data_IF_436298249383
#
_entry.id   IF_436298249383
#
_cell.length_a   1.000
_cell.length_b   1.000
_cell.length_c   1.000
_cell.angle_alpha   90.00
_cell.angle_beta   90.00
_cell.angle_gamma   90.00
#
_symmetry.space_group_name_H-M   'P 1'
#
loop_
_entity.id
_entity.type
_entity.pdbx_description
1 polymer ?
#
# COMPACT_ATOMS: atom_id res chain seq x y z
N UNK A 1 4.90 -5.85 2.18
CA UNK A 1 6.67 -5.28 2.17
C UNK A 1 7.34 -6.26 2.04
N UNK A 2 7.04 -7.51 2.66
CA UNK A 2 8.30 -8.53 2.42
C UNK A 2 8.04 -9.03 1.40
N UNK A 3 6.96 -9.27 0.45
CA UNK A 3 6.88 -9.79 -1.29
C UNK A 3 7.22 -9.03 -2.21
N UNK A 4 6.82 -7.37 -1.48
CA UNK A 4 7.54 -6.60 -2.76
C UNK A 4 9.83 -6.74 -2.69
N UNK A 5 9.84 -6.96 -1.85
CA UNK A 5 11.30 -6.98 -1.22
C UNK A 5 11.72 -8.59 -2.21
N UNK A 6 11.26 -9.40 -1.67
CA UNK A 6 11.32 -10.69 -2.48
C UNK A 6 11.00 -10.44 -4.17
N UNK A 7 10.13 -9.98 -4.67
CA UNK A 7 10.29 -9.24 -6.33
C UNK A 7 11.68 -8.41 -6.46
N UNK A 8 12.00 -7.65 -5.64
CA UNK A 8 13.06 -7.03 -5.97
C UNK A 8 13.94 -7.51 -5.98
N UNK A 9 14.66 -8.61 -4.85
CA UNK A 9 15.10 -9.92 -5.03
C UNK A 9 15.41 -10.53 -6.56
N UNK A 10 14.49 -11.02 -7.08
CA UNK A 10 14.25 -11.60 -7.99
C UNK A 10 14.83 -11.09 -9.27
N UNK A 11 14.50 -9.88 -9.13
CA UNK A 11 15.07 -9.00 -10.33
C UNK A 11 16.49 -7.89 -9.98
N UNK A 12 17.40 -8.74 -8.87
CA UNK A 12 18.63 -8.22 -9.05
C UNK A 12 18.09 -6.71 -8.15
N UNK A 13 17.31 -5.90 -7.88
CA UNK A 13 17.22 -4.45 -7.61
C UNK A 13 17.45 -4.80 -5.78
N UNK A 14 18.22 -3.78 -5.94
CA UNK A 14 18.72 -3.22 -4.28
C UNK A 14 17.07 -2.77 -3.65
N UNK A 15 17.40 -3.22 -2.09
CA UNK A 15 16.01 -2.94 -1.33
C UNK A 15 16.08 -1.55 -0.69
N UNK A 16 16.46 -0.39 -1.87
CA UNK A 16 16.18 1.08 -1.55
C UNK A 16 14.88 1.75 -1.46
N UNK A 17 14.69 3.13 -0.76
CA UNK A 17 13.62 3.51 -0.63
C UNK A 17 12.59 4.25 -2.01
N UNK A 18 13.92 3.90 -3.23
CA UNK A 18 13.25 4.79 -4.32
C UNK A 18 12.82 3.07 -4.79
N UNK A 19 13.41 2.04 -4.74
CA UNK A 19 12.93 0.63 -5.20
C UNK A 19 11.40 0.13 -4.28
N UNK A 20 11.54 0.75 -3.14
CA UNK A 20 10.35 0.31 -2.37
C UNK A 20 9.27 0.85 -3.41
N UNK A 21 9.27 2.07 -3.75
CA UNK A 21 8.23 3.26 -4.50
C UNK A 21 7.79 2.40 -6.13
N UNK A 22 9.26 1.82 -6.66
CA UNK A 22 8.87 1.36 -7.71
C UNK A 22 8.10 0.08 -7.85
N UNK A 23 8.11 -1.37 -6.66
CA UNK A 23 7.75 -2.65 -6.82
C UNK A 23 6.30 -2.38 -5.50
N UNK A 24 5.99 -0.93 -5.47
CA UNK A 24 4.34 -0.94 -4.89
C UNK A 24 3.31 -2.18 -5.57
N UNK A 25 2.46 -2.58 -5.24
CA UNK A 25 1.94 -3.82 -5.69
C UNK A 25 0.53 -3.57 -6.13
N UNK A 26 0.12 -1.94 -5.34
CA UNK A 26 -1.55 -1.25 -6.15
C UNK A 26 -1.33 -0.37 -6.66
N UNK A 27 -2.47 -0.36 -7.53
CA UNK A 27 -3.18 1.64 -7.80
C UNK A 27 -3.97 1.56 -8.47
N UNK A 28 -4.49 3.06 -7.35
CA UNK A 28 -6.12 4.06 -7.93
C UNK A 28 -6.55 3.64 -8.84
N UNK A 29 -7.56 3.80 -8.84
CA UNK A 29 -8.52 4.00 -9.76
C UNK A 29 -8.00 5.51 -10.26
N UNK A 30 -8.31 5.98 -11.66
CA UNK A 30 -8.12 6.60 -12.05
C UNK A 30 -8.70 8.58 -11.42
N UNK A 31 -8.09 8.62 -11.16
CA UNK A 31 -9.10 10.28 -10.25
C UNK A 31 -9.34 10.38 -8.82
N UNK A 32 -9.04 8.62 -8.11
CA UNK A 32 -9.07 8.49 -6.59
C UNK A 32 -8.51 9.19 -6.07
N UNK A 33 -6.82 9.16 -6.58
CA UNK A 33 -5.89 9.81 -5.61
C UNK A 33 -5.35 11.18 -6.05
N UNK A 34 -4.37 11.86 -5.44
CA UNK A 34 -3.74 12.26 -5.71
C UNK A 34 -2.39 12.98 -5.05
N UNK A 35 -1.50 11.96 -5.45
CA UNK A 35 0.29 11.86 -4.52
C UNK A 35 0.86 11.86 -5.76
N UNK A 36 2.29 11.86 -4.85
CA UNK A 36 3.35 12.21 -5.39
C UNK A 36 4.76 12.15 -4.49
N UNK A 37 6.00 12.12 -4.90
CA UNK A 37 7.07 11.60 -4.41
C UNK A 37 7.82 12.99 -5.22
N UNK A 38 8.53 14.09 -3.77
CA UNK A 38 9.41 15.26 -4.40
C UNK A 38 10.84 14.70 -3.97
N UNK A 39 11.46 14.57 -4.88
CA UNK A 39 13.11 13.95 -4.91
C UNK A 39 14.12 15.16 -4.93
N UNK A 40 13.11 16.49 -5.04
CA UNK A 40 14.38 17.76 -5.30
C UNK A 40 14.33 18.03 -3.69
N UNK A 41 13.59 17.46 -2.71
CA UNK A 41 13.65 17.94 -1.47
C UNK A 41 14.76 17.30 -0.50
N UNK A 42 14.96 18.12 0.55
CA UNK A 42 16.31 17.85 1.13
C UNK A 42 16.26 16.62 1.71
N UNK A 43 15.08 15.72 2.30
CA UNK A 43 14.60 14.44 2.04
C UNK A 43 13.92 13.71 1.21
N UNK A 44 13.56 12.77 0.94
CA UNK A 44 12.97 12.14 -0.06
C UNK A 44 11.53 12.16 0.72
N UNK A 45 10.63 12.49 0.08
CA UNK A 45 9.26 12.81 0.45
C UNK A 45 8.59 12.83 -0.30
N UNK A 46 7.62 11.60 0.26
CA UNK A 46 6.15 11.19 -0.59
C UNK A 46 4.64 11.87 0.21
N UNK A 47 3.85 12.42 -0.88
CA UNK A 47 2.50 12.84 -0.08
C UNK A 47 1.28 12.75 -0.79
N UNK A 48 0.23 12.79 -0.27
CA UNK A 48 -0.84 12.26 -0.96
C UNK A 48 -1.84 13.38 -0.28
N UNK A 49 -2.33 14.52 -1.52
CA UNK A 49 -3.44 15.09 -0.88
C UNK A 49 -4.99 14.45 -1.40
N UNK A 50 -4.74 13.72 -1.96
CA UNK A 50 -6.67 13.13 -2.30
C UNK A 50 -6.03 11.54 -2.08
N UNK A 51 -6.74 10.72 -0.94
CA UNK A 51 -6.51 9.64 -0.68
C UNK A 51 -7.90 8.69 -0.69
N UNK A 52 -8.27 7.47 -1.42
CA UNK A 52 -9.13 6.78 -1.88
C UNK A 52 -9.66 6.55 -0.45
N UNK A 53 -8.48 5.58 0.52
CA UNK A 53 -9.03 5.32 2.03
C UNK A 53 -9.57 6.40 2.49
N UNK A 54 -9.00 7.42 2.95
CA UNK A 54 -9.34 8.34 3.93
C UNK A 54 -11.15 8.90 3.31
N UNK A 55 -11.38 9.03 1.93
CA UNK A 55 -11.94 9.50 1.17
C UNK A 55 -13.69 8.42 1.69
N UNK A 56 -13.39 7.02 1.67
CA UNK A 56 -14.46 6.00 1.85
C UNK A 56 -14.62 5.78 3.59
N UNK A 57 -13.73 6.04 3.97
CA UNK A 57 -13.66 5.78 5.60
C UNK A 57 -14.59 6.93 5.88
N UNK A 58 -14.63 8.17 5.87
CA UNK A 58 -15.31 9.53 5.85
C UNK A 58 -16.57 9.34 5.48
N UNK A 59 -16.92 9.23 3.83
CA UNK A 59 -18.03 8.79 3.80
C UNK A 59 -18.70 8.03 4.32
N UNK A 60 -18.37 7.09 4.35
CA UNK A 60 -19.09 5.70 5.22
C UNK A 60 -19.60 5.50 6.77
N UNK A 61 -18.52 6.75 7.60
CA UNK A 61 -18.74 6.92 8.80
C UNK A 61 -17.20 6.07 9.70
N UNK A 62 -16.57 5.49 8.90
CA UNK A 62 -15.85 4.75 9.38
C UNK A 62 -14.24 5.25 9.84
N UNK A 63 -14.01 6.59 10.23
CA UNK A 63 -12.94 7.25 9.89
C UNK A 63 -12.18 6.98 11.09
N UNK A 64 -12.83 6.45 12.88
CA UNK A 64 -12.65 6.16 14.18
C UNK A 64 -11.96 4.55 13.62
N UNK A 65 -11.83 3.97 12.71
CA UNK A 65 -11.63 2.49 12.25
C UNK A 65 -10.15 2.79 11.18
N UNK A 66 -10.31 3.58 10.55
CA UNK A 66 -9.17 4.61 9.41
C UNK A 66 -8.05 4.90 10.15
N UNK A 67 -8.27 5.62 11.58
CA UNK A 67 -7.48 5.96 11.90
C UNK A 67 -5.79 5.09 12.44
N UNK A 68 -6.24 4.20 12.90
CA UNK A 68 -5.10 3.16 13.83
C UNK A 68 -4.69 2.49 12.50
N UNK A 69 -5.29 2.24 11.26
CA UNK A 69 -4.94 1.54 10.32
C UNK A 69 -4.18 2.82 9.56
N UNK A 70 -4.22 3.73 8.97
CA UNK A 70 -3.81 5.16 8.43
C UNK A 70 -1.80 5.24 9.63
N UNK A 71 -2.28 4.92 10.30
CA UNK A 71 -0.95 5.74 11.73
C UNK A 71 0.45 4.93 11.38
N UNK A 72 -0.55 3.04 10.63
CA UNK A 72 0.98 2.41 11.08
C UNK A 72 1.65 1.83 9.65
N UNK A 73 0.13 1.72 9.17
CA UNK A 73 0.04 0.88 7.38
C UNK A 73 1.25 1.05 6.81
N UNK A 74 1.57 2.25 6.55
CA UNK A 74 2.92 2.81 5.72
C UNK A 74 4.22 2.60 6.12
N UNK A 75 4.61 3.03 7.39
CA UNK A 75 5.70 2.50 7.93
C UNK A 75 6.17 0.90 8.03
N UNK A 76 4.61 0.10 8.40
CA UNK A 76 4.89 -1.13 8.41
C UNK A 76 5.20 -1.42 6.88
N UNK A 77 4.87 -1.54 5.61
CA UNK A 77 5.10 -1.85 4.50
C UNK A 77 6.65 -1.47 4.09
N UNK A 78 7.05 -0.30 4.37
CA UNK A 78 8.20 -0.01 4.02
C UNK A 78 9.36 -1.00 5.33
N UNK A 79 8.79 -0.95 6.69
CA UNK A 79 9.48 -1.93 7.48
C UNK A 79 9.57 -3.40 6.33
N UNK A 80 8.65 -3.90 5.83
CA UNK A 80 8.55 -5.28 5.86
C UNK A 80 9.42 -5.61 4.17
N UNK A 81 9.76 -4.21 3.76
CA UNK A 81 10.56 -4.41 2.38
C UNK A 81 12.04 -3.90 2.97
N UNK A 82 12.10 -3.40 3.73
CA UNK A 82 13.73 -2.78 4.50
C UNK A 82 13.81 -2.23 5.81
N UNK A 83 14.03 -2.68 6.78
CA UNK A 83 13.51 -2.79 8.11
C UNK A 83 14.97 -1.55 8.77
N UNK A 84 15.88 -1.01 7.56
CA UNK A 84 16.92 -0.43 7.70
C UNK A 84 16.24 1.27 7.62
N UNK A 85 15.62 1.25 6.48
CA UNK A 85 14.91 2.16 6.16
C UNK A 85 13.70 2.84 7.12
N UNK A 86 14.10 3.97 7.61
CA UNK A 86 13.72 5.29 8.63
C UNK A 86 12.42 5.81 7.65
N UNK A 87 11.69 5.45 8.20
CA UNK A 87 10.41 6.21 7.18
C UNK A 87 9.46 6.68 8.09
N UNK A 88 8.65 7.93 8.01
CA UNK A 88 7.92 8.48 9.16
C UNK A 88 6.54 9.13 8.41
N UNK A 89 5.74 9.07 9.52
CA UNK A 89 4.78 9.79 8.55
C UNK A 89 4.41 11.16 9.66
N UNK A 90 4.62 12.12 9.21
CA UNK A 90 4.50 13.55 9.88
C UNK A 90 3.54 13.89 9.64
N UNK A 91 2.40 14.15 8.76
CA UNK A 91 1.14 14.18 8.90
C UNK A 91 0.43 12.95 8.40
N UNK A 92 -0.94 13.19 8.44
CA UNK A 92 -1.88 12.17 7.71
C UNK A 92 -3.54 12.60 8.19
N UNK A 93 -4.32 12.34 6.65
CA UNK A 93 -5.54 13.08 6.66
C UNK A 93 -6.40 12.43 7.72
N UNK A 94 -6.34 11.11 8.16
CA UNK A 94 -7.19 10.64 9.03
C UNK A 94 -7.04 11.19 10.77
N UNK A 95 -6.12 11.72 10.91
CA UNK A 95 -6.16 12.55 12.24
C UNK A 95 -6.06 14.02 12.28
N UNK A 96 -6.94 14.46 10.83
CA UNK A 96 -7.20 15.85 10.71
C UNK A 96 -5.78 16.56 9.74
N UNK A 97 -4.90 16.31 9.06
CA UNK A 97 -4.08 16.58 8.38
C UNK A 97 -4.52 17.15 7.13
N UNK A 98 -3.71 18.04 6.50
CA UNK A 98 -4.52 18.46 5.60
C UNK A 98 -4.05 17.45 4.06
N UNK A 99 -3.02 16.76 4.36
CA UNK A 99 -2.41 15.96 3.19
C UNK A 99 -2.20 14.81 4.30
N UNK A 100 -1.56 13.54 3.55
CA UNK A 100 -0.37 12.15 4.07
C UNK A 100 0.95 12.78 3.78
N UNK A 101 1.66 12.94 4.52
CA UNK A 101 3.11 13.59 3.93
C UNK A 101 4.00 12.38 4.99
N UNK A 102 4.62 11.99 4.38
CA UNK A 102 5.71 11.31 4.68
C UNK A 102 7.22 11.27 3.93
N UNK A 103 8.23 11.10 5.09
CA UNK A 103 9.49 11.11 4.60
C UNK A 103 10.42 9.88 4.90
N UNK A 104 11.47 9.68 3.90
CA UNK A 104 12.55 8.76 3.97
C UNK A 104 13.92 9.59 4.79
N UNK A 105 13.39 9.03 6.17
CA UNK A 105 14.44 10.01 6.53
C UNK A 105 15.94 10.07 7.06
N UNK A 106 16.97 10.89 6.60
CA UNK A 106 18.29 10.98 6.05
C UNK A 106 18.40 10.58 4.96
N UNK A 107 17.69 10.32 3.76
CA UNK A 107 17.78 10.07 2.69
C UNK A 107 17.30 11.37 1.61
N UNK A 108 18.45 11.47 0.68
CA UNK A 108 18.38 12.27 -0.66
C UNK A 108 19.10 12.18 -1.55
N UNK A 109 18.07 12.25 -2.21
CA UNK A 109 18.00 10.94 -3.71
C UNK A 109 19.02 11.86 -4.58
N UNK A 110 19.95 11.83 -5.11
CA UNK A 110 21.01 11.89 -5.99
C UNK A 110 20.74 11.91 -7.24
N UNK A 111 21.21 12.51 -7.97
CA UNK A 111 20.75 12.69 -9.72
C UNK A 111 20.99 11.29 -10.33
N UNK A 112 21.73 10.44 -10.59
CA UNK A 112 21.59 9.30 -10.72
C UNK A 112 20.51 8.22 -10.18
N UNK A 113 20.12 8.57 -9.04
CA UNK A 113 19.46 7.51 -8.39
C UNK A 113 17.84 8.22 -8.67
N UNK A 114 17.70 9.41 -8.80
CA UNK A 114 16.44 10.20 -9.77
C UNK A 114 16.09 9.29 -11.27
N UNK A 115 17.17 9.68 -11.88
CA UNK A 115 17.69 8.58 -13.17
C UNK A 115 16.95 7.40 -12.87
N UNK A 116 17.84 6.50 -12.57
CA UNK A 116 17.77 5.23 -12.29
C UNK A 116 15.84 4.76 -11.51
N UNK A 117 15.35 6.03 -10.35
CA UNK A 117 14.34 5.26 -10.24
C UNK A 117 12.95 5.97 -11.41
N UNK A 118 13.21 6.67 -12.27
CA UNK A 118 12.33 6.82 -13.60
C UNK A 118 12.56 5.63 -14.43
N UNK A 119 13.98 5.18 -14.78
CA UNK A 119 14.05 3.86 -15.94
C UNK A 119 13.39 2.54 -15.09
N UNK A 120 13.38 2.43 -13.52
CA UNK A 120 13.11 1.46 -12.96
C UNK A 120 11.30 1.67 -13.20
N UNK A 121 10.81 2.45 -13.01
CA UNK A 121 9.67 2.91 -12.95
C UNK A 121 9.01 2.73 -14.07
N UNK A 122 9.64 2.69 -15.19
CA UNK A 122 9.68 2.53 -16.78
C UNK A 122 9.38 1.07 -17.01
N UNK A 123 10.45 0.37 -16.23
CA UNK A 123 10.95 -1.07 -16.73
C UNK A 123 9.64 -2.03 -16.12
N UNK A 124 9.25 -1.46 -14.96
CA UNK A 124 8.54 -2.26 -14.07
C UNK A 124 7.24 -2.39 -14.78
N UNK A 125 6.45 -0.86 -14.66
CA UNK A 125 5.91 -0.57 -15.01
C UNK A 125 4.59 -1.25 -13.87
N UNK A 126 3.39 -1.00 -14.52
CA UNK A 126 2.28 -1.91 -13.74
C UNK A 126 2.70 -3.48 -13.66
N UNK A 127 3.39 -4.41 -13.93
CA UNK A 127 3.84 -5.76 -13.75
C UNK A 127 3.70 -5.95 -12.73
N UNK A 128 3.83 -5.19 -11.43
CA UNK A 128 4.17 -5.47 -9.58
C UNK A 128 2.87 -5.42 -9.43
N UNK A 129 1.53 -5.06 -10.12
CA UNK A 129 0.59 -4.54 -9.52
C UNK A 129 -0.63 -5.82 -9.40
N UNK A 130 -0.98 -5.64 -8.25
CA UNK A 130 -2.06 -7.03 -8.21
C UNK A 130 -3.56 -6.89 -8.34
N UNK A 131 -4.54 -7.44 -8.37
CA UNK A 131 -6.08 -6.78 -8.22
C UNK A 131 -6.25 -6.44 -6.75
N UNK A 132 -7.37 -5.68 -7.12
CA UNK A 132 -7.84 -5.51 -5.65
C UNK A 132 -8.63 -6.47 -4.79
N UNK A 133 -9.18 -7.53 -5.43
CA UNK A 133 -9.21 -8.21 -4.44
C UNK A 133 -8.56 -9.42 -4.05
N UNK A 134 -7.31 -9.63 -4.96
CA UNK A 134 -6.20 -10.08 -4.06
C UNK A 134 -5.15 -9.29 -2.83
N UNK A 135 -5.58 -7.81 -3.01
CA UNK A 135 -5.26 -7.25 -1.66
C UNK A 135 -6.16 -7.48 -0.35
N UNK A 136 -7.58 -7.91 -0.79
CA UNK A 136 -8.53 -7.70 -0.12
C UNK A 136 -8.67 -9.02 1.23
N UNK A 137 -7.80 -10.31 0.17
CA UNK A 137 -7.90 -11.62 0.74
C UNK A 137 -6.61 -11.36 1.09
N UNK A 138 -5.35 -11.19 0.82
CA UNK A 138 -4.31 -10.58 1.99
C UNK A 138 -4.94 -9.97 3.09
N UNK A 139 -5.45 -8.75 3.33
CA UNK A 139 -5.65 -8.57 4.48
C UNK A 139 -6.66 -9.28 5.54
N UNK A 140 -7.74 -9.79 4.66
CA UNK A 140 -8.32 -10.43 5.30
C UNK A 140 -7.99 -11.76 5.93
N UNK A 141 -7.31 -12.43 5.36
CA UNK A 141 -6.74 -13.71 5.78
C UNK A 141 -5.14 -13.22 6.78
N UNK A 142 -4.66 -12.08 6.88
CA UNK A 142 -3.95 -11.48 7.45
C UNK A 142 -4.87 -10.91 9.34
N UNK A 143 -5.86 -10.34 8.81
CA UNK A 143 -6.23 -10.11 10.08
C UNK A 143 -7.04 -11.53 10.91
N UNK A 144 -7.68 -12.20 10.26
CA UNK A 144 -8.08 -13.53 10.85
C UNK A 144 -7.23 -14.11 10.97
N UNK A 145 -6.09 -14.24 10.95
CA UNK A 145 -4.89 -15.00 11.46
C UNK A 145 -4.46 -14.40 12.79
N UNK A 146 -4.59 -12.92 12.76
CA UNK A 146 -4.07 -12.15 14.16
C UNK A 146 -5.50 -11.86 15.21
N UNK A 147 -6.94 -11.87 14.59
CA UNK A 147 -7.65 -11.90 15.66
C UNK A 147 -7.85 -13.56 16.02
N UNK A 148 -7.70 -14.31 15.40
CA UNK A 148 -7.91 -16.06 16.27
C UNK A 148 -6.84 -16.60 16.65
N UNK A 149 -5.62 -15.65 16.53
CA UNK A 149 -5.04 -16.27 17.53
C UNK A 149 -4.39 -15.47 18.78
N UNK A 150 -4.86 -14.31 18.66
CA UNK A 150 -5.44 -13.49 19.75
C UNK A 150 -6.73 -14.02 20.78
N UNK A 151 -7.44 -14.76 20.59
CA UNK A 151 -8.86 -14.19 21.12
C UNK A 151 -9.25 -15.91 21.09
N UNK A 152 -8.98 -16.79 19.94
CA UNK A 152 -9.30 -18.37 20.09
C UNK A 152 -10.76 -17.96 19.55
N UNK A 153 -10.88 -19.05 19.88
CA UNK A 153 -12.62 -19.04 19.27
C UNK A 153 -13.82 -17.63 19.57
N UNK A 154 -13.35 -16.92 20.47
CA UNK A 154 -14.20 -15.48 20.05
C UNK A 154 -13.63 -15.28 18.85
N UNK A 155 -12.32 -15.23 18.56
CA UNK A 155 -11.65 -14.19 17.14
C UNK A 155 -12.54 -14.97 15.92
N UNK A 156 -12.52 -16.48 16.11
CA UNK A 156 -13.15 -17.12 14.76
C UNK A 156 -14.50 -16.79 14.80
N UNK A 157 -15.62 -16.58 16.04
CA UNK A 157 -16.76 -16.17 15.82
C UNK A 157 -16.52 -14.63 15.24
N UNK A 158 -16.24 -13.96 15.56
CA UNK A 158 -15.73 -12.45 15.15
C UNK A 158 -15.65 -12.54 13.63
N UNK A 159 -14.87 -13.10 13.19
CA UNK A 159 -14.16 -13.41 12.01
C UNK A 159 -15.90 -13.68 10.89
N UNK A 160 -16.54 -15.05 11.22
CA UNK A 160 -17.76 -15.40 10.93
C UNK A 160 -18.69 -14.39 10.96
N UNK A 161 -19.22 -13.42 11.61
CA UNK A 161 -19.70 -12.71 11.41
C UNK A 161 -19.28 -11.36 10.73
N UNK A 162 -18.21 -10.84 10.32
CA UNK A 162 -17.69 -10.05 9.61
C UNK A 162 -18.02 -10.35 8.15
N UNK A 163 -17.74 -11.86 7.99
CA UNK A 163 -18.08 -12.42 6.79
C UNK A 163 -19.77 -12.52 5.97
N UNK A 164 -20.15 -12.56 7.35
CA UNK A 164 -22.05 -12.17 7.00
C UNK A 164 -21.90 -10.78 6.82
N UNK A 165 -21.51 -9.77 7.53
CA UNK A 165 -21.81 -8.67 7.90
C UNK A 165 -21.18 -7.57 5.88
N UNK A 166 -20.14 -8.62 5.69
CA UNK A 166 -19.23 -8.22 4.32
C UNK A 166 -20.43 -8.61 3.15
N UNK A 167 -21.16 -10.15 3.44
CA UNK A 167 -21.72 -10.57 2.27
C UNK A 167 -23.16 -9.73 2.23
N UNK A 168 -23.84 -9.43 3.07
CA UNK A 168 -24.98 -8.57 3.74
C UNK A 168 -24.79 -6.92 3.25
N UNK A 169 -23.63 -6.33 3.05
CA UNK A 169 -23.18 -4.73 2.70
C UNK A 169 -22.97 -5.04 1.40
N UNK A 170 -22.15 -5.90 0.91
CA UNK A 170 -21.41 -6.03 -0.71
C UNK A 170 -22.04 -6.86 -1.69
N UNK A 171 -23.07 -8.06 -1.11
CA UNK A 171 -23.56 -8.77 -1.90
C UNK A 171 -22.27 -10.02 -1.77
N UNK A 172 -23.20 -11.42 -2.64
CA UNK A 172 -22.68 -13.06 -2.61
C UNK A 172 -21.56 -12.90 -3.85
N UNK A 173 -21.31 -11.78 -4.84
CA UNK A 173 -20.22 -12.11 -6.03
C UNK A 173 -19.42 -11.54 -5.11
N UNK A 174 -19.29 -10.81 -4.44
CA UNK A 174 -17.90 -9.94 -3.24
C UNK A 174 -17.80 -10.89 -2.57
N UNK A 175 -18.02 -11.43 -1.97
CA UNK A 175 -17.89 -12.62 -0.59
C UNK A 175 -17.37 -13.35 -1.67
N UNK A 176 -17.59 -14.21 -2.64
CA UNK A 176 -16.95 -15.15 -3.56
C UNK A 176 -15.67 -15.15 -3.85
N UNK A 177 -15.34 -14.10 -4.76
CA UNK A 177 -14.41 -13.33 -4.93
C UNK A 177 -13.32 -13.10 -3.51
N UNK A 178 -13.64 -12.76 -2.23
CA UNK A 178 -12.99 -12.73 -1.57
C UNK A 178 -12.15 -14.16 -0.97
N UNK A 179 -13.33 -15.04 -0.72
CA UNK A 179 -12.94 -16.25 -0.33
C UNK A 179 -12.06 -17.53 -1.58
N UNK A 180 -12.16 -16.87 -2.68
CA UNK A 180 -11.67 -17.32 -3.85
C UNK A 180 -9.96 -17.68 -3.91
N UNK A 181 -9.43 -16.35 -3.06
CA UNK A 181 -7.96 -16.59 -2.08
C UNK A 181 -7.84 -17.21 -1.26
N UNK A 182 -8.50 -18.69 -0.68
CA UNK A 182 -8.54 -18.78 0.58
C UNK A 182 -7.56 -19.96 0.45
N UNK A 183 -6.76 -19.68 1.58
CA UNK A 183 -5.67 -21.06 1.57
C UNK A 183 -4.48 -20.79 0.36
N UNK A 184 -4.70 -19.46 -0.18
CA UNK A 184 -3.34 -18.94 -0.82
C UNK A 184 -2.23 -18.46 -0.14
N UNK A 185 -1.09 -18.77 -0.64
CA UNK A 185 -0.07 -17.95 0.01
C UNK A 185 0.49 -17.12 -0.01
N UNK A 186 -0.38 -15.83 0.27
CA UNK A 186 0.26 -14.16 0.16
C UNK A 186 1.71 -13.89 0.72
N UNK A 187 2.72 -14.67 1.00
CA UNK A 187 3.66 -14.48 1.08
C UNK A 187 4.93 -14.97 -0.14
N UNK A 188 3.63 -15.38 -0.75
CA UNK A 188 4.97 -15.69 -2.06
C UNK A 188 4.81 -14.97 -3.45
N UNK A 189 6.03 -15.19 -3.42
CA UNK A 189 6.87 -14.15 -4.99
C UNK A 189 6.78 -14.96 -5.94
N UNK A 190 5.33 -14.97 -6.35
CA UNK A 190 4.92 -15.14 -7.91
C UNK A 190 5.64 -14.52 -9.09
N UNK A 191 5.91 -15.17 -10.25
CA UNK A 191 5.64 -14.02 -11.25
C UNK A 191 5.09 -12.79 -11.68
N UNK A 192 5.18 -11.96 -12.51
CA UNK A 192 4.75 -11.26 -13.08
C UNK A 192 3.26 -12.14 -13.52
N UNK A 193 2.03 -11.84 -12.85
CA UNK A 193 1.06 -11.43 -13.72
C UNK A 193 1.16 -10.39 -14.82
N UNK A 194 0.81 -11.01 -16.28
CA UNK A 194 0.64 -9.92 -17.27
C UNK A 194 -0.80 -9.25 -16.84
N UNK A 195 -1.27 -8.52 -16.26
CA UNK A 195 -2.34 -7.55 -16.44
C UNK A 195 -1.93 -6.01 -17.40
N UNK A 196 -2.95 -6.17 -17.96
CA UNK A 196 -2.58 -5.48 -19.37
C UNK A 196 -3.30 -4.00 -18.76
N UNK A 197 -2.48 -3.45 -17.26
CA UNK A 197 -2.79 -2.41 -16.89
C UNK A 197 -1.92 -1.19 -17.95
N UNK A 198 -2.60 0.10 -17.50
CA UNK A 198 -2.13 1.47 -18.08
C UNK A 198 -0.86 1.55 -17.67
N UNK A 199 0.03 2.11 -18.15
CA UNK A 199 1.57 1.97 -17.62
C UNK A 199 1.59 2.99 -16.46
N UNK A 200 2.19 2.26 -15.17
CA UNK A 200 2.28 2.92 -14.20
C UNK A 200 3.10 4.39 -14.55
N UNK A 201 2.59 5.49 -14.24
CA UNK A 201 3.68 6.80 -14.24
C UNK A 201 3.72 7.11 -12.92
N UNK A 202 5.41 7.38 -12.52
CA UNK A 202 5.64 7.39 -11.65
C UNK A 202 5.55 9.17 -11.49
N UNK A 203 4.90 9.45 -10.44
CA UNK A 203 4.88 11.00 -10.11
C UNK A 203 5.61 12.11 -9.74
N UNK A 204 6.81 11.92 -10.28
CA UNK A 204 7.92 12.87 -9.47
C UNK A 204 7.23 14.45 -9.61
N UNK A 205 6.73 14.71 -8.40
CA UNK A 205 6.05 16.10 -8.40
C UNK A 205 6.63 16.91 -6.79
N UNK A 206 6.86 18.01 -6.80
CA UNK A 206 7.48 18.80 -6.31
C UNK A 206 6.18 18.78 -4.95
N UNK A 207 6.54 18.90 -3.61
CA UNK A 207 5.52 18.69 -2.69
C UNK A 207 5.04 20.02 -2.68
N UNK A 208 3.66 20.41 -2.05
CA UNK A 208 2.54 21.86 -2.34
C UNK A 208 3.23 22.35 -1.22
N UNK A 209 3.93 23.57 -1.53
CA UNK A 209 3.99 24.63 -0.60
C UNK A 209 2.68 24.74 0.83
N UNK A 210 3.14 24.89 2.07
CA UNK A 210 2.21 25.18 3.01
C UNK A 210 1.42 26.22 2.83
N UNK A 211 0.21 26.53 2.10
CA UNK A 211 -0.39 28.09 2.63
C UNK A 211 -0.76 28.81 3.87
#
# INVERSE_FOLDING_TARGET
GRRMAGRAAKDNMPLTALNYEVYQEWQPFPGDMDSGIDLEAEEINVFARKCPWYDVWQTNGLLEYGKPYCRHIDEALVRGFNPDIVFETAENRTNGGRLCDFYYRGLKAREAEKKEYRENCSKIGSKGIKSWDFHIGDLYDCARGCIIGAYGEAGAKAMEQALEDYRNMYGQIFLELLLDWKGYDFESVDDYLGIDEPERICQDMKRPEAD
#
